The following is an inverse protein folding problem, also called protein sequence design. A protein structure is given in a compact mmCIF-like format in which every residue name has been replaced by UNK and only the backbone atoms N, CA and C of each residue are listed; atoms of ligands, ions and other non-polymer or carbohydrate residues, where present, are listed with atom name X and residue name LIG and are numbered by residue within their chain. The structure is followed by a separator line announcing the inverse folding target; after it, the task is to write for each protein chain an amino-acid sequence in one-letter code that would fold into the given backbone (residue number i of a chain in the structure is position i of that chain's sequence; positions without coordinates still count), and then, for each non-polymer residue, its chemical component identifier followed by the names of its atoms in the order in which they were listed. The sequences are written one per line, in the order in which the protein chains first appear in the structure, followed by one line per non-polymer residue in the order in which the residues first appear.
data_IF_779359958782
#
_entry.id   IF_779359958782
#
_cell.length_a   1.000
_cell.length_b   1.000
_cell.length_c   1.000
_cell.angle_alpha   90.00
_cell.angle_beta   90.00
_cell.angle_gamma   90.00
#
_symmetry.space_group_name_H-M   'P 1'
#
loop_
_entity.id
_entity.type
_entity.pdbx_description
1 polymer ?
#
# COMPACT_ATOMS: atom_id res chain seq x y z
N UNK A 1 9.84 -7.18 25.20
CA UNK A 1 8.82 -7.48 24.07
C UNK A 1 6.86 -7.62 24.25
N UNK A 2 6.78 -8.31 23.55
CA UNK A 2 4.93 -8.29 23.40
C UNK A 2 5.16 -9.76 24.15
N UNK A 3 3.97 -9.68 25.35
CA UNK A 3 3.81 -11.18 26.63
C UNK A 3 3.39 -12.19 25.59
N UNK A 4 3.66 -13.78 25.58
CA UNK A 4 3.41 -14.93 24.74
C UNK A 4 2.13 -14.86 24.45
N UNK A 5 0.92 -14.71 25.54
CA UNK A 5 -0.54 -14.48 26.06
C UNK A 5 -1.38 -13.43 25.10
N UNK A 6 -0.48 -12.47 24.84
CA UNK A 6 -1.01 -11.29 24.08
C UNK A 6 -1.10 -11.40 22.59
N UNK A 7 -0.13 -12.31 22.03
CA UNK A 7 0.08 -12.58 20.75
C UNK A 7 -1.37 -13.01 19.92
N UNK A 8 -2.02 -13.92 20.21
CA UNK A 8 -3.07 -14.26 19.91
C UNK A 8 -4.23 -13.09 19.65
N UNK A 9 -3.77 -11.88 20.25
CA UNK A 9 -4.92 -10.60 20.23
C UNK A 9 -4.69 -9.96 18.81
N UNK A 10 -3.58 -10.38 18.60
CA UNK A 10 -3.03 -9.24 17.50
C UNK A 10 -4.09 -9.33 16.19
N UNK A 11 -4.45 -10.89 16.15
CA UNK A 11 -5.14 -11.53 14.90
C UNK A 11 -5.87 -10.52 14.31
N UNK A 12 -6.80 -9.73 15.37
CA UNK A 12 -7.33 -8.46 15.04
C UNK A 12 -6.84 -7.08 15.12
N UNK A 13 -6.70 -6.73 13.87
CA UNK A 13 -6.41 -5.49 13.67
C UNK A 13 -6.18 -4.45 14.86
N UNK A 14 -7.44 -3.96 15.33
CA UNK A 14 -7.76 -2.88 16.46
C UNK A 14 -6.93 -3.04 17.47
N UNK A 15 -6.81 -4.25 18.01
CA UNK A 15 -5.81 -4.41 19.09
C UNK A 15 -4.65 -4.09 18.93
N UNK A 16 -3.98 -3.49 17.49
CA UNK A 16 -2.52 -3.23 17.40
C UNK A 16 -2.68 -2.16 17.91
N UNK A 17 -3.90 -0.73 17.47
CA UNK A 17 -4.24 0.60 17.46
C UNK A 17 -4.26 0.83 19.41
N UNK A 18 -5.18 -0.27 19.90
CA UNK A 18 -4.82 0.30 21.13
C UNK A 18 -3.90 -0.44 22.43
N UNK A 19 -2.39 -1.79 21.76
CA UNK A 19 -1.62 -1.57 21.99
C UNK A 19 -0.51 -0.87 21.94
N UNK A 20 -0.39 -0.69 20.79
CA UNK A 20 1.31 0.15 20.58
C UNK A 20 1.19 1.52 20.45
N UNK A 21 0.29 2.50 20.49
CA UNK A 21 0.20 3.99 20.88
C UNK A 21 0.56 4.32 21.80
N UNK A 22 -0.27 3.96 23.52
CA UNK A 22 0.41 4.31 24.66
C UNK A 22 1.85 3.80 24.53
N UNK A 23 2.37 2.66 24.34
CA UNK A 23 3.94 2.53 24.51
C UNK A 23 4.84 3.70 23.53
N UNK A 24 4.80 3.82 22.52
CA UNK A 24 5.29 4.67 21.92
C UNK A 24 5.06 6.45 22.19
N UNK A 25 4.08 6.58 23.26
CA UNK A 25 4.00 7.74 24.18
C UNK A 25 5.18 7.63 24.78
N UNK A 26 4.69 6.76 25.58
CA UNK A 26 5.54 6.48 27.21
C UNK A 26 7.16 6.28 26.31
N UNK A 27 7.44 5.31 25.39
CA UNK A 27 9.43 5.80 24.94
C UNK A 27 9.45 7.29 24.50
N UNK A 28 8.71 7.63 24.07
CA UNK A 28 8.96 8.92 23.49
C UNK A 28 8.74 10.02 24.66
N UNK A 29 8.34 9.74 25.97
CA UNK A 29 8.24 10.56 27.25
C UNK A 29 9.43 10.76 28.07
N UNK A 30 9.79 8.88 28.26
CA UNK A 30 11.06 8.50 28.73
C UNK A 30 12.47 8.88 27.73
N UNK A 31 12.38 9.58 26.45
CA UNK A 31 13.52 10.14 25.42
C UNK A 31 13.59 11.41 25.96
N UNK A 32 12.11 12.19 26.61
CA UNK A 32 12.05 13.66 27.24
C UNK A 32 12.17 14.17 25.61
N UNK A 33 11.18 13.53 24.69
CA UNK A 33 11.09 14.35 23.62
C UNK A 33 10.00 16.11 24.13
N UNK A 34 10.10 16.76 23.17
CA UNK A 34 9.59 18.09 24.01
C UNK A 34 8.01 18.32 22.70
N UNK A 35 7.41 17.42 22.93
CA UNK A 35 6.08 16.96 22.13
C UNK A 35 4.90 17.52 23.06
N UNK A 36 3.68 18.29 22.64
CA UNK A 36 2.23 18.61 23.64
C UNK A 36 1.60 17.34 23.23
N UNK A 37 1.44 16.50 24.16
CA UNK A 37 0.40 15.22 24.24
C UNK A 37 -0.76 15.29 24.54
N UNK A 38 -1.14 16.82 24.05
CA UNK A 38 -2.50 16.92 23.92
C UNK A 38 -3.28 16.77 22.58
N UNK A 39 -2.23 16.67 22.03
CA UNK A 39 -2.86 16.41 19.97
C UNK A 39 -1.77 15.44 20.00
N UNK A 40 -2.24 14.59 20.42
CA UNK A 40 -1.82 12.77 20.07
C UNK A 40 -3.17 12.30 19.39
N UNK A 41 -3.23 11.63 18.40
CA UNK A 41 -4.59 10.96 17.92
C UNK A 41 -3.75 9.66 17.02
N UNK A 42 -4.90 9.09 16.89
CA UNK A 42 -4.83 7.83 16.00
C UNK A 42 -5.56 7.85 14.31
N UNK A 43 -4.96 7.46 13.15
CA UNK A 43 -5.13 7.62 11.96
C UNK A 43 -5.99 7.23 11.33
N UNK A 44 -6.64 5.84 12.01
CA UNK A 44 -7.73 5.19 11.22
C UNK A 44 -9.06 6.02 11.57
N UNK A 45 -10.14 4.71 11.20
CA UNK A 45 -11.82 5.61 11.45
C UNK A 45 -12.63 5.55 12.81
N UNK A 46 -11.46 4.75 13.95
CA UNK A 46 -11.38 4.42 14.89
C UNK A 46 -11.38 6.09 15.79
N UNK A 47 -10.87 7.20 15.18
CA UNK A 47 -10.57 8.44 15.65
C UNK A 47 -11.85 9.18 14.42
N UNK A 48 -12.55 9.21 15.21
CA UNK A 48 -13.83 10.23 14.05
C UNK A 48 -13.29 11.39 14.26
N UNK A 49 -12.92 12.43 14.32
CA UNK A 49 -12.21 13.59 14.04
C UNK A 49 -11.26 13.73 13.21
N UNK A 50 -10.27 12.94 13.53
CA UNK A 50 -9.60 12.83 11.97
C UNK A 50 -9.93 11.93 10.33
N UNK A 51 -11.08 11.03 10.95
CA UNK A 51 -11.73 10.11 9.80
C UNK A 51 -12.28 11.32 8.74
N UNK A 52 -13.33 12.69 10.01
CA UNK A 52 -14.71 13.57 9.58
C UNK A 52 -12.81 14.93 8.90
N UNK A 53 -12.06 15.13 9.03
CA UNK A 53 -10.99 16.01 8.92
C UNK A 53 -10.38 14.96 7.46
N UNK A 54 -10.32 13.80 7.48
CA UNK A 54 -9.64 13.30 6.19
C UNK A 54 -10.93 13.14 4.81
N UNK A 55 -11.95 13.01 5.30
CA UNK A 55 -13.44 13.04 4.55
C UNK A 55 -13.23 14.76 3.94
N UNK A 56 -13.16 15.38 4.91
CA UNK A 56 -13.56 16.83 4.59
C UNK A 56 -12.34 16.96 3.46
N UNK A 57 -11.32 16.94 3.76
CA UNK A 57 -10.30 17.00 2.80
C UNK A 57 -9.81 16.08 1.13
N UNK A 58 -10.63 14.70 0.80
CA UNK A 58 -11.16 14.07 0.05
C UNK A 58 -12.09 14.82 -0.59
N UNK A 59 -13.54 15.36 0.08
CA UNK A 59 -14.35 15.78 -1.01
C UNK A 59 -13.35 17.32 -1.35
N UNK A 60 -13.04 17.80 -0.79
CA UNK A 60 -12.91 19.25 -1.42
C UNK A 60 -11.80 19.02 -2.51
N UNK A 61 -10.50 17.59 -2.46
CA UNK A 61 -9.82 17.45 -3.90
C UNK A 61 -10.65 17.12 -4.49
N UNK A 62 -11.45 16.54 -4.70
CA UNK A 62 -12.56 16.19 -5.58
C UNK A 62 -13.38 17.38 -6.17
N UNK A 63 -13.83 18.11 -5.62
CA UNK A 63 -14.65 19.39 -5.86
C UNK A 63 -13.32 20.57 -6.52
N UNK A 64 -11.98 20.58 -6.33
CA UNK A 64 -10.80 21.17 -7.20
C UNK A 64 -10.67 20.01 -8.30
N UNK A 65 -11.41 18.86 -8.54
CA UNK A 65 -10.86 18.55 -10.08
C UNK A 65 -9.36 17.33 -9.51
N UNK A 66 -9.04 17.47 -8.54
CA UNK A 66 -7.73 16.31 -8.30
C UNK A 66 -7.80 15.29 -7.93
N UNK A 67 -9.18 14.65 -7.92
CA UNK A 67 -8.94 13.52 -7.58
C UNK A 67 -9.86 12.57 -9.15
N UNK A 68 -9.41 11.77 -10.09
CA UNK A 68 -9.80 11.08 -11.31
C UNK A 68 -10.17 9.22 -11.17
N UNK A 69 -11.14 9.48 -11.91
CA UNK A 69 -11.46 7.49 -11.81
C UNK A 69 -11.00 7.14 -12.97
N UNK A 70 -10.32 6.72 -13.31
CA UNK A 70 -10.41 5.71 -14.68
C UNK A 70 -9.54 4.12 -14.22
N UNK A 71 -9.14 3.51 -15.83
CA UNK A 71 -8.49 2.54 -16.05
C UNK A 71 -7.14 3.07 -15.67
N UNK A 72 -6.10 2.56 -15.23
CA UNK A 72 -4.45 3.01 -14.90
C UNK A 72 -3.28 1.97 -14.88
N UNK A 73 -2.26 1.85 -15.23
CA UNK A 73 -1.50 0.95 -14.54
C UNK A 73 -0.57 0.91 -13.90
N UNK A 74 -0.52 0.28 -13.29
CA UNK A 74 -0.05 0.22 -11.64
C UNK A 74 0.40 -1.14 -11.20
N UNK A 75 1.17 -0.65 -10.73
CA UNK A 75 1.51 -2.12 -9.79
C UNK A 75 0.72 -2.63 -8.60
N UNK A 76 0.65 -4.25 -8.99
CA UNK A 76 -0.80 -4.75 -8.69
C UNK A 76 0.12 -5.93 -7.91
N UNK A 77 -0.54 -6.32 -6.49
CA UNK A 77 -0.67 -7.67 -5.92
C UNK A 77 -1.80 -7.99 -6.37
N UNK A 78 -1.34 -9.55 -6.85
CA UNK A 78 -2.39 -10.84 -6.98
C UNK A 78 -3.15 -11.13 -6.05
N UNK A 79 -2.43 -11.41 -4.65
CA UNK A 79 -2.58 -11.76 -3.56
C UNK A 79 -3.67 -10.91 -2.64
N UNK A 80 -3.22 -9.72 -2.98
CA UNK A 80 -4.03 -8.28 -1.80
C UNK A 80 -4.79 -8.15 -2.73
N UNK A 81 -5.09 -8.44 -4.36
CA UNK A 81 -6.21 -7.85 -5.30
C UNK A 81 -6.49 -6.16 -4.72
N UNK A 82 -5.21 -5.44 -4.87
CA UNK A 82 -5.30 -4.14 -4.85
C UNK A 82 -4.10 -3.64 -5.04
N UNK A 83 -3.60 -2.35 -5.42
CA UNK A 83 -3.09 -1.46 -5.73
C UNK A 83 -1.77 -1.56 -5.00
N UNK A 84 -0.07 -1.84 -5.27
CA UNK A 84 0.34 -2.13 -4.24
C UNK A 84 1.48 -0.77 -4.32
N UNK A 85 1.05 0.07 -3.30
CA UNK A 85 1.88 1.46 -2.88
C UNK A 85 2.80 0.99 -2.30
N UNK A 86 3.71 2.15 -2.37
CA UNK A 86 5.25 1.74 -2.12
C UNK A 86 5.40 1.13 -0.71
N UNK A 87 4.84 1.64 0.52
CA UNK A 87 4.58 1.52 1.35
C UNK A 87 4.03 0.42 2.12
N UNK A 88 3.31 -0.25 0.70
CA UNK A 88 2.94 -1.83 1.02
C UNK A 88 4.15 -2.93 0.77
N UNK A 89 5.02 -2.37 0.01
CA UNK A 89 6.14 -3.54 -0.07
C UNK A 89 7.19 -3.54 0.00
N UNK A 90 8.14 -4.90 0.11
CA UNK A 90 8.61 -5.31 0.71
C UNK A 90 10.28 -4.98 0.02
N UNK A 91 10.30 -5.01 -1.02
CA UNK A 91 10.98 -4.90 -2.24
C UNK A 91 10.86 -3.91 -3.37
N UNK A 92 11.53 -3.17 -4.21
CA UNK A 92 11.25 -2.05 -5.30
C UNK A 92 10.56 -0.95 -5.11
N UNK A 93 10.79 -0.22 -3.77
CA UNK A 93 10.33 1.47 -3.52
C UNK A 93 10.42 1.81 -4.70
N UNK A 94 9.73 2.56 -5.31
CA UNK A 94 9.80 3.52 -6.23
C UNK A 94 9.71 2.85 -7.78
N UNK A 95 9.91 1.79 -7.82
CA UNK A 95 9.96 0.76 -9.59
C UNK A 95 8.00 1.20 -9.27
N UNK A 96 7.81 1.65 -10.91
CA UNK A 96 6.77 1.92 -11.48
C UNK A 96 6.82 0.97 -12.54
N UNK A 97 5.43 0.63 -13.39
CA UNK A 97 5.34 -0.08 -14.57
C UNK A 97 6.55 0.32 -15.75
N UNK A 98 6.85 -0.12 -16.41
CA UNK A 98 7.69 -0.16 -17.68
C UNK A 98 7.56 -0.67 -18.78
N UNK A 99 6.63 0.36 -19.43
CA UNK A 99 6.61 0.20 -20.83
C UNK A 99 7.20 -0.57 -22.19
N UNK A 100 6.99 -1.38 -22.55
CA UNK A 100 7.82 -2.11 -23.57
C UNK A 100 6.43 -2.50 -24.78
N UNK A 101 7.37 -2.57 -26.40
CA UNK A 101 6.45 -2.28 -27.80
C UNK A 101 6.11 -4.19 -27.73
N UNK A 102 5.16 -4.99 -27.48
CA UNK A 102 5.09 -6.02 -27.87
C UNK A 102 4.70 -6.33 -29.23
N UNK A 103 5.82 -6.77 -30.42
CA UNK A 103 5.57 -6.97 -31.77
C UNK A 103 4.84 -8.71 -32.10
N UNK A 104 3.99 -8.64 -32.73
CA UNK A 104 3.14 -10.01 -32.75
C UNK A 104 3.76 -10.21 -34.38
N UNK A 105 4.67 -11.39 -34.53
CA UNK A 105 5.07 -12.15 -35.75
C UNK A 105 4.01 -12.99 -35.44
N UNK A 106 2.90 -12.86 -36.75
CA UNK A 106 2.53 -14.33 -37.63
C UNK A 106 3.73 -15.59 -37.44
N UNK A 107 3.25 -16.70 -37.11
CA UNK A 107 3.46 -17.74 -37.74
C UNK A 107 3.27 -18.27 -38.88
N UNK A 108 4.38 -18.60 -40.00
CA UNK A 108 4.03 -19.01 -41.15
C UNK A 108 4.30 -20.48 -41.02
N UNK A 109 3.67 -21.56 -41.68
CA UNK A 109 4.19 -22.86 -42.11
C UNK A 109 5.48 -22.70 -42.81
N UNK A 110 6.31 -23.81 -42.21
CA UNK A 110 7.67 -23.58 -42.40
C UNK A 110 7.87 -24.17 -43.92
N UNK A 111 8.50 -23.27 -44.55
CA UNK A 111 8.58 -23.35 -46.06
C UNK A 111 9.59 -24.89 -46.68
N UNK A 112 9.12 -25.76 -47.26
CA UNK A 112 9.81 -27.06 -47.71
C UNK A 112 11.62 -26.61 -47.98
N UNK A 113 11.69 -25.81 -48.86
CA UNK A 113 13.75 -25.94 -48.66
C UNK A 113 13.80 -25.55 -46.98
N UNK A 114 13.53 -25.20 -46.01
CA UNK A 114 13.55 -24.70 -44.64
C UNK A 114 13.88 -26.37 -44.09
N UNK A 115 13.03 -27.05 -44.53
CA UNK A 115 12.69 -28.59 -43.68
C UNK A 115 14.38 -29.48 -43.41
N UNK A 116 15.06 -29.47 -44.22
CA UNK A 116 16.08 -30.33 -44.52
C UNK A 116 17.24 -29.58 -43.17
N UNK A 117 17.02 -28.79 -43.14
CA UNK A 117 17.65 -27.92 -41.93
C UNK A 117 17.46 -28.00 -40.48
N UNK A 118 16.13 -28.73 -40.62
CA UNK A 118 15.75 -28.87 -38.95
C UNK A 118 15.92 -30.80 -38.66
N UNK A 119 16.48 -31.40 -39.13
CA UNK A 119 16.62 -32.86 -39.48
C UNK A 119 18.60 -33.05 -39.00
#
# INVERSE_FOLDING_TARGET
GVPPELVARFVDPAFWLAYFPPIAVEDLKVFGAKVDWRRTFITTSLSPLYDSFVRWQFRTLRRRGKISFGKRYSIYSPLDRQLCADHDRATGEGVGPQEYTLIKLELLDTPPALLPALA
#
